data_IF_328151252368
#
_entry.id   IF_328151252368
#
_cell.length_a   1.000
_cell.length_b   1.000
_cell.length_c   1.000
_cell.angle_alpha   90.00
_cell.angle_beta   90.00
_cell.angle_gamma   90.00
#
_symmetry.space_group_name_H-M   'P 1'
#
loop_
_entity.id
_entity.type
_entity.pdbx_description
1 polymer ?
#
# COMPACT_ATOMS: atom_id res chain seq x y z
N UNK A 1 -6.49 -22.07 9.49
CA UNK A 1 -6.94 -20.89 10.61
C UNK A 1 -8.45 -20.49 10.56
N UNK A 2 -9.39 -20.03 11.70
CA UNK A 2 -10.84 -19.86 11.39
C UNK A 2 -11.16 -18.05 11.47
N UNK A 3 -10.27 -17.56 10.06
CA UNK A 3 -10.35 -15.73 9.92
C UNK A 3 -11.79 -15.24 9.81
N UNK A 4 -11.69 -14.38 10.25
CA UNK A 4 -13.04 -13.32 9.75
C UNK A 4 -12.79 -12.77 8.60
N UNK A 5 -14.23 -12.43 8.27
CA UNK A 5 -13.83 -11.62 7.04
C UNK A 5 -12.80 -10.73 6.27
N UNK A 6 -12.98 -9.42 7.86
CA UNK A 6 -11.75 -8.81 7.90
C UNK A 6 -10.39 -9.16 7.85
N UNK A 7 -10.56 -10.20 8.26
CA UNK A 7 -8.85 -10.75 8.55
C UNK A 7 -8.69 -11.33 6.91
N UNK A 8 -9.54 -11.87 6.03
CA UNK A 8 -9.49 -12.51 4.97
C UNK A 8 -8.83 -11.23 4.11
N UNK A 9 -9.69 -10.32 4.18
CA UNK A 9 -9.48 -8.97 3.76
C UNK A 9 -8.13 -8.26 3.56
N UNK A 10 -7.79 -8.24 4.81
CA UNK A 10 -6.18 -8.04 5.58
C UNK A 10 -5.41 -8.59 4.38
N UNK A 11 -5.49 -10.12 4.25
CA UNK A 11 -4.29 -10.86 3.16
C UNK A 11 -4.71 -11.00 2.08
N UNK A 12 -6.28 -10.05 1.32
CA UNK A 12 -6.30 -9.82 0.18
C UNK A 12 -5.37 -8.57 0.08
N UNK A 13 -5.37 -7.68 1.03
CA UNK A 13 -5.07 -6.30 0.42
C UNK A 13 -2.79 -7.05 0.59
N UNK A 14 -2.60 -7.28 1.40
CA UNK A 14 -1.32 -8.01 1.49
C UNK A 14 -1.05 -8.70 0.27
N UNK A 15 -1.24 -9.26 -0.16
CA UNK A 15 -1.13 -10.19 -1.49
C UNK A 15 -1.13 -9.39 -2.64
N UNK A 16 -2.17 -8.08 -2.87
CA UNK A 16 -2.21 -7.12 -3.43
C UNK A 16 -0.56 -6.28 -3.61
N UNK A 17 -0.37 -5.39 -2.34
CA UNK A 17 0.91 -4.95 -1.89
C UNK A 17 2.16 -5.82 -2.35
N UNK A 18 2.06 -7.09 -1.69
CA UNK A 18 2.75 -8.00 -2.50
C UNK A 18 3.54 -7.86 -3.98
N UNK A 19 2.23 -8.21 -4.27
CA UNK A 19 2.36 -8.26 -6.13
C UNK A 19 2.74 -6.78 -6.40
N UNK A 20 2.22 -5.50 -6.16
CA UNK A 20 3.07 -3.96 -6.21
C UNK A 20 4.64 -3.65 -5.76
N UNK A 21 4.90 -4.62 -4.37
CA UNK A 21 6.21 -4.54 -4.70
C UNK A 21 6.97 -5.39 -5.43
N UNK A 22 6.83 -6.66 -5.75
CA UNK A 22 7.29 -7.53 -6.53
C UNK A 22 7.19 -7.05 -8.15
N UNK A 23 6.22 -6.35 -8.74
CA UNK A 23 6.47 -5.66 -9.64
C UNK A 23 7.16 -3.99 -9.83
N UNK A 24 6.98 -3.42 -8.78
CA UNK A 24 8.40 -1.91 -8.80
C UNK A 24 9.43 -2.81 -8.46
N UNK A 25 10.07 -3.90 -7.93
CA UNK A 25 11.28 -4.36 -7.65
C UNK A 25 11.75 -4.82 -9.07
N UNK A 26 11.13 -4.55 -9.73
CA UNK A 26 11.27 -5.21 -11.33
C UNK A 26 11.31 -3.96 -12.50
N UNK A 27 11.54 -2.64 -11.80
CA UNK A 27 11.65 -1.35 -12.63
C UNK A 27 9.82 -0.79 -13.03
N UNK A 28 8.91 -1.99 -12.95
CA UNK A 28 7.70 -1.52 -13.30
C UNK A 28 7.09 -0.21 -12.41
N UNK A 29 6.45 0.86 -13.45
CA UNK A 29 5.77 2.06 -12.72
C UNK A 29 4.37 1.01 -12.23
N UNK A 30 3.62 1.64 -10.70
CA UNK A 30 2.44 1.34 -10.52
C UNK A 30 1.66 1.68 -10.91
N UNK A 31 -0.10 0.80 -11.45
CA UNK A 31 -0.97 1.65 -11.43
C UNK A 31 -1.31 1.79 -10.19
N UNK A 32 -3.06 2.82 -10.19
CA UNK A 32 -3.72 2.78 -9.25
C UNK A 32 -4.17 1.74 -8.01
N UNK A 33 -4.58 0.84 -8.15
CA UNK A 33 -4.69 -0.35 -7.29
C UNK A 33 -3.34 -1.11 -6.26
N UNK A 34 -2.48 -1.31 -7.19
CA UNK A 34 -1.45 -1.77 -7.14
C UNK A 34 -0.68 -0.37 -5.88
N UNK A 35 -0.61 0.77 -6.39
CA UNK A 35 -0.38 2.07 -5.27
C UNK A 35 -1.38 2.11 -4.23
N UNK A 36 -2.52 2.28 -4.55
CA UNK A 36 -3.52 1.78 -3.33
C UNK A 36 -3.34 1.26 -2.35
N UNK A 37 -3.32 -0.09 -2.89
CA UNK A 37 -2.27 -1.76 -2.16
C UNK A 37 -1.17 -1.18 -1.30
N UNK A 38 -0.51 -0.84 -1.85
CA UNK A 38 0.82 -0.85 -1.22
C UNK A 38 1.20 0.29 -0.19
N UNK A 39 -0.14 1.71 -0.09
CA UNK A 39 -0.11 2.81 0.73
C UNK A 39 -1.10 1.93 1.81
N UNK A 40 -1.98 1.47 1.35
CA UNK A 40 -2.79 0.59 2.87
C UNK A 40 -2.02 -0.33 3.39
N UNK A 41 -1.08 -1.13 2.58
CA UNK A 41 -0.49 -2.28 3.11
C UNK A 41 0.45 -1.54 4.16
N UNK A 42 1.24 -0.45 4.09
CA UNK A 42 1.71 0.66 4.97
C UNK A 42 2.14 0.76 6.06
N UNK A 43 0.28 1.59 5.98
CA UNK A 43 -0.45 1.63 7.52
C UNK A 43 -0.14 0.33 8.35
N UNK A 44 -0.88 -0.57 7.64
CA UNK A 44 -1.52 -2.09 8.42
C UNK A 44 0.13 -2.15 9.25
N UNK A 45 1.14 -2.67 7.76
CA UNK A 45 2.39 -2.99 8.86
C UNK A 45 2.74 -2.25 9.95
N UNK A 46 2.73 -0.64 9.77
CA UNK A 46 2.83 -0.04 10.54
C UNK A 46 2.54 0.59 11.97
N UNK A 47 1.31 0.02 11.82
CA UNK A 47 0.05 -0.05 12.92
C UNK A 47 0.59 -1.81 13.70
N UNK A 48 1.02 -2.71 12.89
CA UNK A 48 1.35 -3.96 13.80
C UNK A 48 3.13 -3.94 14.42
N UNK A 49 3.13 -2.90 13.62
CA UNK A 49 4.95 -2.68 14.73
C UNK A 49 5.11 -1.80 15.66
N UNK A 50 3.71 -1.07 15.87
CA UNK A 50 2.82 -0.58 17.26
C UNK A 50 2.87 0.81 16.92
N UNK A 51 3.18 1.35 15.85
CA UNK A 51 3.12 3.00 15.53
C UNK A 51 1.95 3.92 15.70
N UNK A 52 1.88 4.99 16.54
CA UNK A 52 0.40 5.97 16.07
C UNK A 52 0.02 6.12 14.85
N UNK A 53 -1.19 6.15 14.72
CA UNK A 53 -1.99 6.62 13.52
C UNK A 53 -1.08 7.71 12.87
N UNK A 54 -0.65 8.90 13.28
CA UNK A 54 -0.21 9.76 12.73
C UNK A 54 1.59 9.50 12.41
N UNK A 55 1.96 8.49 12.85
CA UNK A 55 3.60 8.18 12.22
C UNK A 55 3.27 6.87 11.05
N UNK A 56 1.90 6.04 11.47
CA UNK A 56 1.54 5.01 9.63
C UNK A 56 1.31 5.97 8.72
N UNK A 57 0.22 6.92 9.03
CA UNK A 57 -0.40 8.03 8.06
C UNK A 57 0.95 8.34 7.25
N UNK A 58 2.40 8.93 7.85
CA UNK A 58 3.60 9.82 7.66
C UNK A 58 4.27 8.95 6.93
N UNK A 59 4.00 7.54 7.04
CA UNK A 59 4.94 6.51 6.38
C UNK A 59 4.31 5.88 5.52
N UNK A 60 2.98 5.84 5.04
CA UNK A 60 2.34 5.65 4.35
C UNK A 60 2.20 6.89 3.03
N UNK A 61 2.33 8.17 3.34
CA UNK A 61 2.60 9.22 2.57
C UNK A 61 3.66 9.22 1.59
N UNK A 62 4.76 8.70 2.67
CA UNK A 62 6.17 9.07 2.05
C UNK A 62 6.82 7.53 1.14
N UNK A 63 5.70 6.35 0.95
CA UNK A 63 6.52 5.34 0.43
C UNK A 63 5.70 4.90 -1.00
N UNK A 64 5.48 6.01 -1.58
CA UNK A 64 5.64 6.28 -3.20
C UNK A 64 5.67 7.90 -3.56
N UNK A 65 6.85 7.78 -4.57
CA UNK A 65 7.00 9.38 -5.01
C UNK A 65 6.36 9.44 -6.40
N UNK A 66 6.35 10.75 -7.44
CA UNK A 66 5.29 10.46 -8.56
C UNK A 66 6.01 9.29 -9.61
N UNK A 67 7.42 9.09 -9.27
CA UNK A 67 8.25 8.58 -10.28
C UNK A 67 7.89 7.06 -10.17
N UNK A 68 7.70 6.47 -9.10
CA UNK A 68 7.03 5.17 -8.94
C UNK A 68 5.64 4.65 -9.41
N UNK A 69 4.56 5.37 -9.64
CA UNK A 69 3.65 5.51 -10.23
C UNK A 69 3.44 5.62 -11.93
N UNK A 70 2.57 5.50 -12.60
CA UNK A 70 2.55 5.72 -13.63
C UNK A 70 1.62 6.99 -13.97
N UNK A 71 1.51 7.48 -15.43
CA UNK A 71 0.97 9.02 -15.00
C UNK A 71 0.00 8.83 -15.51
N UNK A 72 -0.57 10.06 -14.27
CA UNK A 72 -2.48 10.52 -13.97
C UNK A 72 -2.39 9.49 -12.70
N UNK A 73 -1.41 8.47 -12.25
CA UNK A 73 -1.68 7.89 -11.02
C UNK A 73 -1.58 8.93 -9.51
N UNK A 74 -0.90 9.62 -9.57
CA UNK A 74 -0.80 10.92 -8.71
C UNK A 74 -1.85 11.60 -8.31
N UNK A 75 -2.67 11.74 -9.47
CA UNK A 75 -3.94 12.88 -9.48
C UNK A 75 -5.32 12.04 -9.07
N UNK A 76 -5.36 10.40 -9.27
CA UNK A 76 -6.37 9.86 -8.91
C UNK A 76 -6.06 9.55 -7.43
N UNK A 77 -4.98 9.38 -6.74
CA UNK A 77 -4.74 8.30 -5.45
C UNK A 77 -4.37 9.40 -4.67
N UNK A 78 -5.30 10.43 -4.05
CA UNK A 78 -5.42 12.07 -3.14
C UNK A 78 -5.07 11.84 -1.95
N UNK A 79 -5.63 10.50 -1.23
CA UNK A 79 -5.86 10.29 0.12
C UNK A 79 -5.12 8.82 0.62
N UNK A 80 -4.87 9.23 1.72
CA UNK A 80 -4.14 7.68 2.75
C UNK A 80 -5.42 7.66 3.90
#
# INVERSE_FOLDING_TARGET
>A
MRLTPTERDRLLLFGAAELARARRARGLRLNVPEATALIADTVCEAARDGARLAEAVERARSVLGPDDVLPGVAGVVTEV
#
